data_IF_525555877036
#
_entry.id   IF_525555877036
#
_cell.length_a   1.000
_cell.length_b   1.000
_cell.length_c   1.000
_cell.angle_alpha   90.00
_cell.angle_beta   90.00
_cell.angle_gamma   90.00
#
_symmetry.space_group_name_H-M   'P 1'
#
loop_
_entity.id
_entity.type
_entity.pdbx_description
1 polymer ?
#
# COMPACT_ATOMS: atom_id res chain seq x y z
N UNK A 1 -46.42 14.72 0.75
CA UNK A 1 -46.15 14.86 -1.27
C UNK A 1 -45.05 13.96 -1.43
N UNK A 2 -45.08 13.09 -2.31
CA UNK A 2 -43.56 12.64 -2.72
C UNK A 2 -43.23 13.01 -3.63
N UNK A 3 -41.66 13.57 -3.04
CA UNK A 3 -40.76 14.04 -4.04
C UNK A 3 -40.57 12.76 -5.42
N UNK A 4 -41.25 12.94 -5.91
CA UNK A 4 -40.39 12.12 -7.54
C UNK A 4 -38.83 13.00 -7.58
N UNK A 5 -37.84 12.01 -7.75
CA UNK A 5 -36.81 12.47 -7.84
C UNK A 5 -36.88 12.15 -9.56
N UNK A 6 -36.02 13.26 -9.86
CA UNK A 6 -35.84 13.55 -10.92
C UNK A 6 -35.35 12.55 -11.83
N UNK A 7 -35.44 11.58 -12.78
CA UNK A 7 -34.72 10.50 -13.42
C UNK A 7 -33.39 10.56 -13.32
N UNK A 8 -32.86 11.97 -14.20
CA UNK A 8 -31.86 12.31 -14.37
C UNK A 8 -31.06 12.09 -13.54
N UNK A 9 -30.87 12.56 -12.51
CA UNK A 9 -29.90 12.49 -10.55
C UNK A 9 -30.10 10.50 -10.25
N UNK A 10 -30.55 9.75 -10.82
CA UNK A 10 -31.00 8.72 -10.03
C UNK A 10 -28.94 7.94 -11.40
N UNK A 11 -29.66 8.06 -12.52
CA UNK A 11 -28.70 8.46 -13.61
C UNK A 11 -27.51 8.29 -13.57
N UNK A 12 -27.11 9.96 -13.18
CA UNK A 12 -25.78 10.33 -13.46
C UNK A 12 -25.34 9.93 -12.26
N UNK A 13 -26.04 9.59 -11.13
CA UNK A 13 -25.31 9.05 -9.25
C UNK A 13 -24.93 7.67 -9.90
N UNK A 14 -24.89 6.97 -10.73
CA UNK A 14 -25.00 5.46 -10.81
C UNK A 14 -23.96 5.31 -12.08
N UNK A 15 -23.65 6.25 -12.95
CA UNK A 15 -22.64 6.89 -13.06
C UNK A 15 -21.29 7.02 -12.90
N UNK A 16 -21.76 8.37 -12.14
CA UNK A 16 -20.68 8.40 -10.99
C UNK A 16 -20.11 7.53 -9.91
N UNK A 17 -21.02 6.32 -9.84
CA UNK A 17 -20.81 5.16 -9.07
C UNK A 17 -19.56 4.24 -10.09
N UNK A 18 -20.09 3.94 -11.12
CA UNK A 18 -19.59 3.15 -11.96
C UNK A 18 -18.16 3.52 -12.26
N UNK A 19 -17.89 4.94 -12.82
CA UNK A 19 -16.24 5.69 -12.43
C UNK A 19 -15.74 5.47 -11.45
N UNK A 20 -16.21 5.60 -10.44
CA UNK A 20 -15.41 5.76 -8.98
C UNK A 20 -15.10 3.69 -9.03
N UNK A 21 -15.72 2.83 -9.03
CA UNK A 21 -15.63 1.92 -9.23
C UNK A 21 -14.02 1.17 -9.96
N UNK A 22 -14.37 1.79 -11.60
CA UNK A 22 -13.28 1.89 -12.39
C UNK A 22 -12.03 2.13 -12.00
N UNK A 23 -12.07 3.55 -11.24
CA UNK A 23 -10.48 4.35 -10.91
C UNK A 23 -10.14 3.12 -9.89
N UNK A 24 -10.75 2.73 -9.19
CA UNK A 24 -10.66 2.07 -8.04
C UNK A 24 -10.21 0.20 -8.19
N UNK A 25 -10.80 0.00 -9.34
CA UNK A 25 -10.21 -1.63 -9.78
C UNK A 25 -9.21 -1.59 -10.57
N UNK A 26 -8.78 -0.08 -11.22
CA UNK A 26 -7.67 0.29 -12.00
C UNK A 26 -6.66 0.66 -10.54
N UNK A 27 -7.00 1.50 -9.40
CA UNK A 27 -5.44 1.31 -8.69
C UNK A 27 -5.44 0.14 -7.79
N UNK A 28 -6.35 -1.13 -7.61
CA UNK A 28 -5.94 -2.46 -7.35
C UNK A 28 -5.05 -3.13 -8.35
N UNK A 29 -5.34 -3.17 -9.46
CA UNK A 29 -4.37 -3.82 -10.69
C UNK A 29 -3.01 -3.25 -10.28
N UNK A 30 -2.84 -1.78 -10.18
CA UNK A 30 -1.69 -1.21 -9.87
C UNK A 30 -0.64 -1.88 -8.64
N UNK A 31 -1.42 -1.90 -7.91
CA UNK A 31 -0.81 -2.36 -6.37
C UNK A 31 -0.49 -3.64 -6.36
N UNK A 32 -1.61 -5.20 -7.08
CA UNK A 32 -1.00 -6.28 -7.88
C UNK A 32 -0.34 -6.26 -8.11
N UNK A 33 0.68 -5.73 -9.30
CA UNK A 33 1.67 -5.34 -10.16
C UNK A 33 3.07 -4.89 -9.21
N UNK A 34 2.52 -4.04 -8.29
CA UNK A 34 3.60 -3.32 -7.80
C UNK A 34 4.38 -3.99 -6.06
N UNK A 35 2.66 -5.38 -5.74
CA UNK A 35 3.35 -6.25 -4.66
C UNK A 35 3.77 -7.66 -5.41
N UNK A 36 3.83 -8.16 -6.71
CA UNK A 36 4.20 -9.08 -7.19
C UNK A 36 5.29 -8.94 -7.98
N UNK A 37 5.92 -7.58 -8.19
CA UNK A 37 7.08 -6.97 -8.24
C UNK A 37 7.89 -7.19 -6.97
N UNK A 38 7.92 -6.97 -6.39
CA UNK A 38 8.12 -6.69 -4.96
C UNK A 38 8.57 -8.38 -4.26
N UNK A 39 7.78 -9.41 -4.62
CA UNK A 39 7.31 -10.79 -4.17
C UNK A 39 9.17 -11.58 -5.16
N UNK A 40 8.79 -10.50 -6.31
CA UNK A 40 9.72 -11.43 -7.30
C UNK A 40 11.48 -10.88 -7.44
N UNK A 41 11.76 -9.81 -6.13
CA UNK A 41 12.42 -9.19 -6.00
C UNK A 41 13.77 -10.15 -5.33
N UNK A 42 13.96 -10.99 -6.09
CA UNK A 42 15.47 -11.82 -5.50
C UNK A 42 16.28 -10.83 -4.57
N UNK A 43 16.97 -9.79 -5.33
CA UNK A 43 17.86 -8.82 -4.25
C UNK A 43 17.38 -8.64 -3.22
N UNK A 44 16.44 -7.38 -2.83
CA UNK A 44 15.44 -7.51 -1.53
C UNK A 44 15.68 -8.36 -0.54
N UNK A 45 14.50 -9.83 -1.00
CA UNK A 45 15.41 -10.35 -0.27
C UNK A 45 16.95 -10.88 -0.07
N UNK A 46 17.42 -11.17 -0.69
CA UNK A 46 19.15 -11.34 -0.24
C UNK A 46 19.50 -10.37 0.90
N UNK A 47 19.35 -8.77 -0.06
CA UNK A 47 19.97 -8.00 0.94
C UNK A 47 19.42 -7.72 2.69
N UNK A 48 17.79 -8.15 2.57
CA UNK A 48 17.15 -8.26 4.27
C UNK A 48 17.92 -9.22 4.75
N UNK A 49 18.00 -10.21 4.33
CA UNK A 49 19.04 -11.46 4.93
C UNK A 49 20.44 -11.52 5.49
N UNK A 50 20.91 -10.85 4.42
CA UNK A 50 22.41 -10.27 4.50
C UNK A 50 22.52 -9.61 5.95
N UNK A 51 22.16 -8.26 5.18
CA UNK A 51 22.58 -7.19 6.33
C UNK A 51 22.62 -7.37 7.87
N UNK A 52 21.80 -7.89 8.41
CA UNK A 52 21.63 -8.34 9.54
C UNK A 52 22.99 -8.93 10.42
N UNK A 53 23.13 -9.86 9.31
CA UNK A 53 24.69 -10.90 9.58
C UNK A 53 25.87 -9.94 9.17
N UNK A 54 25.90 -8.79 8.28
CA UNK A 54 26.94 -8.04 8.18
C UNK A 54 27.31 -7.06 9.32
N UNK A 55 26.25 -6.69 9.64
CA UNK A 55 26.21 -5.56 10.98
C UNK A 55 26.72 -6.07 12.09
N UNK A 56 26.20 -7.49 11.83
CA UNK A 56 26.44 -8.49 13.30
C UNK A 56 28.70 -8.78 12.82
N UNK A 57 28.88 -8.95 12.43
CA UNK A 57 30.53 -9.51 11.94
C UNK A 57 31.43 -8.16 12.07
N UNK A 58 30.39 -6.98 11.46
CA UNK A 58 31.28 -5.02 11.72
C UNK A 58 31.02 -5.13 13.44
N UNK A 59 29.88 -5.74 13.94
CA UNK A 59 29.94 -5.08 15.40
C UNK A 59 30.89 -5.77 16.29
N UNK A 60 31.34 -7.39 15.75
CA UNK A 60 32.02 -7.87 16.44
C UNK A 60 33.45 -7.69 15.82
N UNK A 61 34.45 -7.16 14.67
CA UNK A 61 35.51 -6.51 14.20
C UNK A 61 35.84 -4.97 15.34
N UNK A 62 34.63 -4.49 15.36
CA UNK A 62 34.39 -3.45 16.07
C UNK A 62 35.07 -3.17 17.38
N UNK A 63 34.85 -4.54 18.31
CA UNK A 63 35.20 -4.86 19.27
C UNK A 63 36.65 -5.67 19.60
N UNK A 64 37.13 -6.13 18.47
CA UNK A 64 38.23 -6.54 18.07
C UNK A 64 39.14 -5.40 18.21
N UNK A 65 39.34 -5.01 17.08
CA UNK A 65 39.81 -2.81 17.17
C UNK A 65 40.63 -2.53 18.28
N UNK A 66 41.70 -1.88 17.80
CA UNK A 66 42.33 -1.34 18.87
C UNK A 66 43.06 -0.05 18.63
N UNK A 67 42.54 0.52 17.10
CA UNK A 67 42.92 1.34 16.57
C UNK A 67 41.24 2.68 16.71
N UNK A 68 41.62 3.22 17.45
CA UNK A 68 40.20 4.32 17.92
C UNK A 68 39.83 4.92 16.20
N UNK A 69 40.34 5.27 15.51
CA UNK A 69 40.40 6.07 14.25
C UNK A 69 39.47 4.99 13.38
N UNK A 70 40.29 3.70 13.18
CA UNK A 70 39.13 2.17 12.50
C UNK A 70 38.04 2.15 13.44
N UNK A 71 37.63 2.06 14.55
CA UNK A 71 36.36 2.03 15.69
C UNK A 71 35.62 2.96 15.27
N UNK A 72 35.75 4.01 14.91
CA UNK A 72 35.21 5.00 14.31
C UNK A 72 34.35 5.38 12.99
N UNK A 73 35.38 4.56 12.25
CA UNK A 73 35.31 3.85 10.67
C UNK A 73 34.41 2.76 10.94
N UNK A 74 34.65 1.67 11.38
CA UNK A 74 33.49 0.52 11.56
C UNK A 74 32.12 1.25 12.06
N UNK A 75 32.15 2.47 12.74
CA UNK A 75 30.75 2.72 14.23
C UNK A 75 30.16 3.43 12.47
N UNK A 76 30.79 4.59 11.83
CA UNK A 76 30.03 5.11 10.93
C UNK A 76 29.30 3.92 9.38
N UNK A 77 29.96 2.90 9.30
CA UNK A 77 29.17 2.10 8.51
C UNK A 77 28.65 1.18 9.05
N UNK A 78 28.44 0.84 10.45
CA UNK A 78 27.25 0.05 11.28
C UNK A 78 26.03 0.96 11.27
N UNK A 79 26.08 2.60 11.58
CA UNK A 79 24.81 3.28 11.56
C UNK A 79 24.50 3.27 10.55
N UNK A 80 25.15 3.55 8.82
CA UNK A 80 24.53 3.85 7.47
C UNK A 80 23.99 1.91 7.48
N UNK A 81 24.48 1.03 7.52
CA UNK A 81 23.65 -0.48 7.40
C UNK A 81 22.61 -0.72 8.30
N UNK A 82 22.69 0.36 9.39
CA UNK A 82 21.40 -0.01 10.39
C UNK A 82 20.26 0.95 9.76
N UNK A 83 20.58 2.21 9.52
CA UNK A 83 19.88 2.82 8.85
C UNK A 83 19.33 2.43 7.73
N UNK A 84 19.61 1.50 6.52
CA UNK A 84 19.04 0.71 5.63
C UNK A 84 18.31 -0.71 5.69
N UNK A 85 18.81 -1.47 6.79
CA UNK A 85 17.83 -2.15 7.44
C UNK A 85 16.67 -1.67 8.11
N UNK A 86 16.55 -0.68 8.70
CA UNK A 86 15.44 -0.07 9.16
C UNK A 86 14.84 -0.10 7.93
N UNK A 87 14.78 1.22 6.91
CA UNK A 87 14.36 1.00 6.15
C UNK A 87 13.50 -0.51 4.59
N UNK A 88 14.47 -1.13 4.59
CA UNK A 88 14.11 -2.55 4.27
C UNK A 88 12.71 -3.18 5.09
N UNK A 89 13.01 -3.48 6.75
CA UNK A 89 11.64 -3.71 7.48
C UNK A 89 10.40 -2.73 7.24
N UNK A 90 10.31 -1.02 7.22
CA UNK A 90 9.94 -0.63 7.33
C UNK A 90 8.73 -1.04 5.61
N UNK A 91 9.46 -1.03 4.40
CA UNK A 91 9.47 -1.58 3.38
C UNK A 91 8.46 -2.97 3.39
N UNK A 92 9.39 -3.81 4.04
CA UNK A 92 8.72 -4.89 4.25
C UNK A 92 7.21 -5.33 5.08
N UNK A 93 7.01 -4.24 6.15
CA UNK A 93 6.26 -4.35 6.92
C UNK A 93 4.73 -3.63 6.14
N UNK A 94 5.03 -2.57 5.30
CA UNK A 94 3.97 -1.36 4.46
C UNK A 94 3.86 -2.57 3.15
N UNK A 95 4.18 -3.87 2.66
CA UNK A 95 4.19 -4.52 1.93
C UNK A 95 3.10 -6.01 2.43
N UNK A 96 3.56 -6.00 3.74
CA UNK A 96 2.62 -7.29 4.16
C UNK A 96 1.24 -6.56 4.36
N UNK A 97 1.11 -4.58 4.73
CA UNK A 97 -0.11 -4.61 4.74
C UNK A 97 -0.83 -4.29 3.87
N UNK A 98 -0.63 -4.03 2.80
CA UNK A 98 -0.21 -4.01 1.05
C UNK A 98 -1.29 -5.32 0.75
N UNK A 99 -0.85 -6.54 0.65
CA UNK A 99 -1.30 -7.64 0.60
C UNK A 99 -2.81 -7.84 1.34
N UNK A 100 -2.86 -7.35 2.42
CA UNK A 100 -4.11 -7.98 3.81
C UNK A 100 -4.88 -6.63 3.02
N UNK A 101 -4.71 -5.39 2.37
CA UNK A 101 -5.72 -4.50 1.75
C UNK A 101 -5.87 -4.92 0.90
N UNK A 102 -5.30 -4.94 -0.55
CA UNK A 102 -5.87 -6.00 -1.53
C UNK A 102 -7.04 -7.41 -0.73
N UNK A 103 -6.99 -7.83 -0.35
CA UNK A 103 -7.65 -9.09 0.31
C UNK A 103 -9.45 -8.29 0.67
N UNK A 104 -8.71 -7.29 1.07
CA UNK A 104 -9.88 -6.45 2.39
C UNK A 104 -10.64 -6.02 0.83
N UNK A 105 -9.90 -5.33 -0.15
CA UNK A 105 -10.58 -4.61 -1.08
C UNK A 105 -11.58 -5.55 -2.06
N UNK A 106 -11.13 -6.35 -2.43
CA UNK A 106 -11.49 -7.58 -3.04
C UNK A 106 -12.84 -8.46 -2.53
N UNK A 107 -12.93 -8.15 -0.91
CA UNK A 107 -14.47 -8.87 -0.65
C UNK A 107 -14.86 -7.66 -0.41
N UNK A 108 -14.51 -6.40 -0.23
CA UNK A 108 -15.74 -4.98 -0.94
C UNK A 108 -15.96 -5.00 -2.11
N UNK A 109 -15.15 -5.32 -3.21
CA UNK A 109 -15.86 -5.73 -4.47
C UNK A 109 -16.64 -6.82 -4.71
N UNK A 110 -16.93 -7.96 -3.95
CA UNK A 110 -17.95 -8.59 -4.43
C UNK A 110 -18.80 -8.44 -3.32
N UNK A 111 -18.59 -7.48 -2.07
CA UNK A 111 -20.51 -7.17 -1.23
C UNK A 111 -20.83 -5.88 -2.08
N UNK A 112 -19.74 -5.46 -2.81
CA UNK A 112 -20.08 -3.69 -3.77
C UNK A 112 -21.39 -4.37 -4.82
N UNK A 113 -20.93 -5.89 -5.65
CA UNK A 113 -21.32 -6.14 -6.94
C UNK A 113 -22.61 -6.86 -5.92
N UNK A 114 -23.13 -7.65 -5.09
CA UNK A 114 -24.21 -8.19 -4.29
C UNK A 114 -24.95 -6.69 -3.94
N UNK A 115 -24.63 -5.56 -3.75
CA UNK A 115 -25.49 -4.68 -3.70
C UNK A 115 -26.05 -3.82 -4.83
N UNK A 116 -25.61 -3.61 -5.63
CA UNK A 116 -25.53 -3.36 -7.07
C UNK A 116 -26.74 -4.15 -7.70
N UNK A 117 -26.42 -5.73 -7.78
CA UNK A 117 -27.49 -6.71 -7.92
C UNK A 117 -28.72 -6.15 -7.58
N UNK A 118 -28.89 -5.98 -6.40
CA UNK A 118 -30.34 -5.76 -5.40
C UNK A 118 -30.60 -4.61 -5.71
N UNK A 119 -30.05 -3.23 -6.07
CA UNK A 119 -30.27 -2.26 -6.83
C UNK A 119 -30.96 -2.64 -8.21
N UNK A 120 -30.83 -3.28 -8.86
CA UNK A 120 -31.62 -3.50 -10.11
C UNK A 120 -32.83 -4.05 -9.93
N UNK A 121 -32.61 -4.96 -8.74
CA UNK A 121 -34.13 -5.94 -8.66
C UNK A 121 -35.27 -5.04 -7.75
N UNK A 122 -35.09 -3.87 -7.71
CA UNK A 122 -35.85 -3.30 -6.40
C UNK A 122 -36.12 -1.32 -7.34
N UNK A 123 -37.32 -0.92 -7.21
CA UNK A 123 -37.42 0.14 -7.37
C UNK A 123 -36.43 1.26 -6.72
N UNK A 124 -35.79 1.90 -7.08
CA UNK A 124 -34.60 2.67 -5.73
C UNK A 124 -34.75 2.82 -4.98
N UNK A 125 -34.34 3.13 -4.25
CA UNK A 125 -34.65 3.33 -2.62
C UNK A 125 -33.22 4.71 -2.35
N UNK A 126 -33.54 5.82 -2.23
CA UNK A 126 -32.01 6.81 -2.49
C UNK A 126 -31.24 6.74 -1.75
N UNK A 127 -31.71 6.35 -0.21
CA UNK A 127 -30.92 5.84 0.94
C UNK A 127 -29.63 4.90 0.78
N UNK A 128 -30.01 3.61 -0.02
CA UNK A 128 -29.28 2.80 -0.43
C UNK A 128 -28.10 2.64 -1.58
N UNK A 129 -28.69 3.78 -2.41
CA UNK A 129 -27.55 4.15 -2.91
C UNK A 129 -26.73 5.19 -2.79
N UNK A 130 -26.94 6.18 -1.54
CA UNK A 130 -25.84 6.87 -0.41
C UNK A 130 -25.24 6.56 0.23
N UNK A 131 -25.37 5.50 0.39
CA UNK A 131 -24.60 4.11 1.75
C UNK A 131 -23.47 3.69 0.78
N UNK A 132 -23.94 2.78 -0.25
CA UNK A 132 -23.17 2.65 -1.63
C UNK A 132 -22.04 2.84 -2.04
N UNK A 133 -22.19 4.32 -2.54
CA UNK A 133 -21.48 5.47 -2.52
C UNK A 133 -20.63 6.13 -1.52
N UNK A 134 -21.39 6.21 0.02
CA UNK A 134 -20.31 6.25 1.39
C UNK A 134 -19.03 5.22 1.07
N UNK A 135 -19.33 4.06 1.19
CA UNK A 135 -18.42 2.57 0.99
C UNK A 135 -17.74 2.63 0.33
N UNK A 136 -17.70 3.12 -1.06
CA UNK A 136 -17.05 3.37 -2.13
C UNK A 136 -16.13 4.24 -1.93
N UNK A 137 -16.40 5.44 -2.13
CA UNK A 137 -15.27 6.13 -1.16
C UNK A 137 -14.62 5.73 -0.14
N UNK A 138 -15.15 5.47 0.30
CA UNK A 138 -14.15 5.10 1.93
C UNK A 138 -12.95 4.12 2.03
N UNK A 139 -12.91 3.38 0.74
CA UNK A 139 -12.19 2.03 0.27
C UNK A 139 -11.60 2.93 -0.98
N UNK A 140 -11.69 3.57 -1.67
CA UNK A 140 -10.99 4.18 -2.57
C UNK A 140 -10.12 4.85 -2.04
N UNK A 141 -10.27 5.79 -0.90
CA UNK A 141 -10.01 6.56 0.03
C UNK A 141 -8.53 5.71 0.93
N UNK A 142 -8.70 4.96 1.49
CA UNK A 142 -7.70 4.03 2.22
C UNK A 142 -6.61 3.10 0.95
N UNK A 143 -6.92 3.00 0.15
CA UNK A 143 -6.48 2.22 -1.30
C UNK A 143 -5.05 3.56 -1.24
N UNK A 144 -5.62 4.74 -1.72
CA UNK A 144 -4.85 5.53 -2.26
C UNK A 144 -3.87 6.33 -1.31
N UNK A 145 -4.56 6.18 0.14
CA UNK A 145 -3.11 6.29 1.11
C UNK A 145 -2.47 5.27 1.71
N UNK A 146 -2.84 4.26 1.11
CA UNK A 146 -2.02 2.91 1.27
C UNK A 146 -0.71 3.10 0.14
N UNK A 147 -1.60 3.31 -0.80
CA UNK A 147 -0.46 3.54 -2.28
C UNK A 147 0.69 4.29 -2.17
N UNK A 148 -0.02 5.69 -1.39
CA UNK A 148 0.82 7.07 -1.32
C UNK A 148 2.38 6.53 -0.33
N UNK A 149 1.30 5.68 0.83
CA UNK A 149 2.39 5.54 2.10
C UNK A 149 3.51 4.43 1.21
N UNK A 150 2.89 3.52 0.09
CA UNK A 150 4.32 2.83 -0.40
C UNK A 150 5.36 3.55 -1.31
N UNK A 151 4.75 4.38 -1.89
CA UNK A 151 5.61 5.68 -2.87
C UNK A 151 6.45 6.40 -2.02
N UNK A 152 6.20 6.92 -0.96
CA UNK A 152 6.91 7.34 0.45
C UNK A 152 7.86 6.60 0.53
N UNK A 153 8.35 5.15 0.70
CA UNK A 153 9.31 4.57 1.18
C UNK A 153 10.25 4.72 -0.28
N UNK A 154 9.64 3.93 -1.31
CA UNK A 154 10.22 3.58 -2.46
C UNK A 154 11.07 5.20 -2.61
N UNK A 155 10.76 6.19 -2.70
CA UNK A 155 11.24 7.50 -2.93
C UNK A 155 12.54 7.70 -1.90
N UNK A 156 12.24 7.37 -0.80
CA UNK A 156 13.54 7.52 0.67
C UNK A 156 14.77 6.55 0.04
N UNK A 157 14.17 5.34 -0.49
CA UNK A 157 15.35 4.34 -0.95
C UNK A 157 16.06 4.70 -2.08
N UNK A 158 15.53 5.63 -2.88
CA UNK A 158 15.93 5.73 -4.47
C UNK A 158 16.50 7.11 -3.84
N UNK A 159 16.49 8.09 -3.04
CA UNK A 159 17.14 9.09 -2.25
C UNK A 159 18.58 8.92 -1.77
N UNK A 160 18.23 7.92 -0.99
CA UNK A 160 19.59 7.35 0.08
C UNK A 160 20.54 6.45 -0.75
N UNK A 161 20.45 6.31 -2.18
CA UNK A 161 21.64 5.87 -3.10
C UNK A 161 22.59 7.12 -3.90
N UNK A 162 21.91 8.64 -3.48
CA UNK A 162 22.60 9.53 -4.05
C UNK A 162 23.80 10.34 -3.32
N UNK A 163 23.99 10.05 -2.28
CA UNK A 163 24.48 10.62 -0.58
C UNK A 163 25.23 9.54 -0.32
#
# INVERSE_FOLDING_TARGET
QIRRQRPGLIRDRLEATANQITDWLSNLYQLALRLDAYRNDDLLDRERSALPKEIERLNAQRKAERNPAVQTQIDQVIESKGKHWQTLRQLDARMTQAVLQLEQSLTALATMYSQVQLIDAQSVDSGRTERLQADIREQVARLNDLVASINEVYDYQTKGIED
#
